data_IF_551680970614
#
_entry.id   IF_551680970614
#
_cell.length_a   1.000
_cell.length_b   1.000
_cell.length_c   1.000
_cell.angle_alpha   90.00
_cell.angle_beta   90.00
_cell.angle_gamma   90.00
#
_symmetry.space_group_name_H-M   'P 1'
#
loop_
_entity.id
_entity.type
_entity.pdbx_description
1 polymer ?
#
# COMPACT_ATOMS: atom_id res chain seq x y z
N UNK A 1 16.44 -3.20 -7.47
CA UNK A 1 15.65 -2.46 -6.58
C UNK A 1 16.77 -2.23 -5.34
N UNK A 2 16.30 -1.09 -4.46
CA UNK A 2 16.93 -0.56 -3.21
C UNK A 2 17.09 -1.49 -1.70
N UNK A 3 17.70 -1.72 -1.21
CA UNK A 3 17.51 -2.19 -0.14
C UNK A 3 16.29 -1.55 0.98
N UNK A 4 15.99 -0.55 1.08
CA UNK A 4 14.80 -0.04 1.46
C UNK A 4 13.39 -0.70 0.72
N UNK A 5 13.37 -0.86 -0.56
CA UNK A 5 11.93 -1.44 -0.96
C UNK A 5 12.57 -2.84 -0.62
N UNK A 6 13.62 -3.39 -0.60
CA UNK A 6 13.63 -4.78 -0.41
C UNK A 6 13.07 -5.03 1.42
N UNK A 7 13.38 -4.12 2.06
CA UNK A 7 12.70 -4.14 3.85
C UNK A 7 11.77 -4.15 3.83
N UNK A 8 10.89 -3.23 2.54
CA UNK A 8 9.46 -3.27 3.02
C UNK A 8 8.88 -4.76 2.81
N UNK A 9 9.23 -5.05 1.73
CA UNK A 9 8.59 -6.58 0.72
C UNK A 9 9.18 -7.55 1.79
N UNK A 10 9.98 -7.48 2.59
CA UNK A 10 9.98 -8.67 3.80
C UNK A 10 8.87 -8.28 4.84
N UNK A 11 8.80 -6.98 5.15
CA UNK A 11 7.76 -7.08 6.13
C UNK A 11 6.37 -6.91 5.94
N UNK A 12 5.93 -7.59 4.24
CA UNK A 12 4.85 -7.60 3.54
C UNK A 12 4.73 -9.28 3.67
N UNK A 13 5.42 -9.37 3.53
CA UNK A 13 5.80 -11.03 3.76
C UNK A 13 5.66 -11.79 5.19
N UNK A 14 6.50 -11.18 6.15
CA UNK A 14 6.00 -11.50 7.12
C UNK A 14 5.05 -11.31 7.84
N UNK A 15 4.24 -9.96 7.85
CA UNK A 15 3.06 -9.85 8.03
C UNK A 15 1.62 -10.38 7.70
N UNK A 16 2.09 -11.22 6.45
CA UNK A 16 1.06 -11.84 5.60
C UNK A 16 -0.09 -10.96 5.06
N UNK A 17 0.72 -9.69 4.20
CA UNK A 17 -0.18 -8.79 3.59
C UNK A 17 -0.29 -9.06 2.46
N UNK A 18 -1.18 -9.26 1.67
CA UNK A 18 -1.31 -9.32 0.42
C UNK A 18 -1.36 -7.95 -0.36
N UNK A 19 -0.15 -7.92 -1.86
CA UNK A 19 0.25 -7.28 -2.71
C UNK A 19 -0.08 -7.49 -3.77
N UNK A 20 -1.51 -6.39 -4.05
CA UNK A 20 -1.72 -6.14 -5.77
C UNK A 20 -1.36 -5.02 -6.75
N UNK A 21 -1.23 -5.19 -7.77
CA UNK A 21 -1.58 -3.43 -8.73
C UNK A 21 -2.89 -3.66 -9.30
N UNK A 22 -3.08 -2.20 -9.18
CA UNK A 22 -4.26 -1.84 -10.36
C UNK A 22 -4.04 -0.66 -10.53
N UNK A 23 -4.99 -0.28 -11.90
CA UNK A 23 -4.96 0.82 -12.27
C UNK A 23 -5.64 1.88 -11.28
N UNK A 24 -4.97 2.20 -10.19
CA UNK A 24 -6.00 3.28 -8.95
C UNK A 24 -5.62 4.80 -9.39
N UNK A 25 -4.35 5.20 -10.08
CA UNK A 25 -5.03 6.88 -10.95
C UNK A 25 -5.87 6.71 -11.99
N UNK A 26 -6.55 5.79 -12.57
CA UNK A 26 -7.66 6.12 -13.12
C UNK A 26 -9.02 6.16 -12.47
N UNK A 27 -9.13 6.30 -11.35
CA UNK A 27 -9.99 6.58 -10.01
C UNK A 27 -9.98 7.78 -10.41
N UNK A 28 -11.54 8.49 -9.85
CA UNK A 28 -11.99 9.60 -9.22
C UNK A 28 -10.70 10.43 -8.21
N UNK A 29 -10.26 9.99 -7.39
CA UNK A 29 -9.95 9.79 -6.33
C UNK A 29 -8.28 10.14 -6.53
N UNK A 30 -7.60 9.76 -7.89
CA UNK A 30 -6.50 9.38 -8.49
C UNK A 30 -5.50 9.03 -7.33
N UNK A 31 -5.54 7.20 -6.88
CA UNK A 31 -5.01 6.94 -5.67
C UNK A 31 -3.68 6.66 -6.42
N UNK A 32 -2.60 6.58 -5.75
CA UNK A 32 -1.45 5.91 -5.82
C UNK A 32 -1.28 5.05 -5.15
N UNK A 33 -1.77 4.57 -3.76
CA UNK A 33 -1.81 3.39 -3.23
C UNK A 33 -3.21 3.65 -2.42
N UNK A 34 -3.59 2.33 -1.45
CA UNK A 34 -4.71 2.05 -1.02
C UNK A 34 -4.44 0.58 0.13
N UNK A 35 -4.59 1.10 1.51
CA UNK A 35 -4.34 -0.01 2.14
C UNK A 35 -6.06 -0.68 2.92
N UNK A 36 -6.27 -1.94 2.59
CA UNK A 36 -7.73 -2.64 3.06
C UNK A 36 -7.09 -3.27 4.12
N UNK A 37 -8.04 -3.35 5.10
CA UNK A 37 -8.21 -4.61 6.19
C UNK A 37 -9.35 -4.88 6.52
N UNK A 38 -9.93 -6.43 6.59
CA UNK A 38 -10.71 -6.51 6.60
C UNK A 38 -10.75 -7.50 7.58
N UNK A 39 -10.60 -7.64 8.81
CA UNK A 39 -10.46 -8.22 9.92
C UNK A 39 -9.66 -9.81 10.00
N UNK A 40 -9.27 -10.38 9.23
CA UNK A 40 -8.86 -11.48 9.12
C UNK A 40 -7.24 -11.29 7.80
N UNK A 41 -7.57 -10.63 6.89
CA UNK A 41 -6.18 -10.23 6.00
C UNK A 41 -6.03 -8.75 6.10
N UNK A 42 -4.84 -8.11 5.70
CA UNK A 42 -4.29 -7.10 4.99
C UNK A 42 -4.24 -7.48 3.69
N UNK A 43 -4.33 -6.16 2.69
CA UNK A 43 -4.53 -6.05 1.83
C UNK A 43 -3.35 -4.77 0.75
N UNK A 44 -2.69 -4.84 0.43
CA UNK A 44 -2.33 -3.45 -0.04
C UNK A 44 -2.14 -3.42 -1.68
N UNK A 45 -2.88 -1.75 -2.07
CA UNK A 45 -3.32 -2.04 -3.79
C UNK A 45 -2.04 -0.67 -4.03
N UNK A 46 -1.00 -1.18 -4.60
CA UNK A 46 -0.41 0.10 -5.52
C UNK A 46 -0.94 0.13 -7.37
N UNK A 47 -0.38 1.40 -7.34
CA UNK A 47 -0.97 1.64 -8.94
C UNK A 47 0.25 0.97 -9.69
N UNK A 48 -0.71 0.16 -10.60
CA UNK A 48 -0.11 -0.44 -11.69
C UNK A 48 1.06 0.32 -12.83
N UNK A 49 0.74 1.32 -13.02
CA UNK A 49 1.88 2.63 -13.43
C UNK A 49 3.04 2.87 -12.54
N UNK A 50 3.25 2.73 -11.44
CA UNK A 50 4.49 2.66 -10.44
C UNK A 50 5.64 2.08 -10.37
N UNK A 51 6.59 2.45 -11.22
CA UNK A 51 7.89 1.66 -11.16
C UNK A 51 8.96 1.03 -9.83
N UNK A 52 8.40 -0.34 -9.66
CA UNK A 52 8.82 -0.90 -8.28
C UNK A 52 10.71 -0.35 -7.84
N UNK A 53 11.52 -0.16 -8.95
CA UNK A 53 12.56 1.03 -8.52
C UNK A 53 12.61 2.21 -8.45
N UNK A 54 11.80 2.86 -8.19
CA UNK A 54 11.37 4.77 -8.22
C UNK A 54 10.84 4.79 -6.71
N UNK A 55 11.73 5.81 -6.43
CA UNK A 55 11.31 6.72 -5.07
C UNK A 55 9.91 6.70 -4.81
N UNK A 56 8.78 7.00 -5.57
CA UNK A 56 7.37 6.83 -5.72
C UNK A 56 7.25 5.80 -5.33
N UNK A 57 7.22 4.65 -5.84
CA UNK A 57 6.47 3.70 -5.37
C UNK A 57 7.06 3.07 -4.06
N UNK A 58 8.43 3.45 -3.65
CA UNK A 58 8.91 3.19 -1.94
C UNK A 58 7.91 3.95 -1.10
N UNK A 59 7.97 5.26 -1.50
CA UNK A 59 7.28 6.05 -0.67
C UNK A 59 5.84 5.72 -0.18
N UNK A 60 4.95 5.11 -1.56
CA UNK A 60 3.73 4.94 -1.77
C UNK A 60 3.67 3.37 -0.76
N UNK A 61 4.30 2.69 -0.85
CA UNK A 61 4.35 0.93 -0.20
C UNK A 61 5.20 1.21 1.33
N UNK A 62 5.43 2.40 1.46
CA UNK A 62 5.99 2.62 3.11
C UNK A 62 4.81 3.27 3.85
N UNK A 63 4.01 4.05 2.73
CA UNK A 63 2.79 4.81 3.67
C UNK A 63 1.76 3.86 3.88
N UNK A 64 1.54 2.92 3.00
CA UNK A 64 0.63 1.87 2.89
C UNK A 64 1.03 0.49 3.95
N UNK A 65 2.28 0.56 4.15
CA UNK A 65 2.85 -0.57 5.02
C UNK A 65 2.71 0.03 6.74
N UNK A 66 2.58 1.55 6.75
CA UNK A 66 2.65 2.31 7.88
C UNK A 66 1.32 2.22 8.19
N UNK A 67 0.47 1.75 7.52
CA UNK A 67 -1.37 2.03 7.70
C UNK A 67 -1.50 0.64 8.08
N UNK A 68 -0.79 -0.40 7.82
CA UNK A 68 -0.85 -1.69 8.50
C UNK A 68 -0.95 -1.84 10.08
N UNK A 69 0.28 -1.36 10.95
CA UNK A 69 0.46 -0.91 11.75
C UNK A 69 0.12 0.50 12.99
N UNK A 70 -0.45 1.29 12.30
CA UNK A 70 -1.22 2.64 12.96
C UNK A 70 -2.47 2.44 12.75
N UNK A 71 -2.96 2.10 11.53
CA UNK A 71 -4.89 2.20 11.47
C UNK A 71 -5.35 2.12 12.79
N UNK A 72 -6.27 2.72 13.13
CA UNK A 72 -7.37 2.32 13.94
C UNK A 72 -7.79 0.94 13.59
N UNK A 73 -7.70 -0.38 14.76
CA UNK A 73 -8.28 -1.71 14.50
C UNK A 73 -10.47 -1.36 14.47
N UNK A 74 -10.88 -0.35 14.40
CA UNK A 74 -12.10 -0.40 14.42
C UNK A 74 -13.04 -0.43 13.02
N UNK A 75 -13.26 -1.29 13.08
CA UNK A 75 -14.40 -1.41 11.80
C UNK A 75 -14.94 -1.63 10.44
N UNK A 76 -14.26 -2.09 9.33
CA UNK A 76 -14.67 -2.94 8.23
C UNK A 76 -14.56 -1.63 6.78
N UNK A 77 -14.54 -0.38 6.57
CA UNK A 77 -15.08 0.05 5.76
C UNK A 77 -14.43 1.63 5.99
N UNK A 78 -12.97 1.87 6.08
CA UNK A 78 -12.04 2.75 6.29
C UNK A 78 -10.63 2.44 5.33
N UNK A 79 -10.79 3.06 4.03
CA UNK A 79 -10.08 2.95 2.78
C UNK A 79 -9.35 3.97 3.39
N UNK A 80 -7.87 4.37 3.66
CA UNK A 80 -7.20 4.99 4.19
C UNK A 80 -6.30 4.95 2.45
N UNK A 81 -6.18 5.96 1.72
CA UNK A 81 -5.71 6.61 0.13
C UNK A 81 -4.71 7.62 -0.06
N UNK A 82 -3.42 6.89 -0.45
CA UNK A 82 -2.41 8.50 -1.22
C UNK A 82 -2.88 8.50 -2.49
N UNK A 83 -2.96 10.31 -2.35
CA UNK A 83 -3.00 11.38 -3.70
C UNK A 83 -1.95 11.62 -3.71
N UNK A 84 -1.27 11.86 -5.55
CA UNK A 84 -0.66 12.40 -6.37
C UNK A 84 -0.85 14.22 -6.14
N UNK A 85 -0.13 15.00 -5.69
CA UNK A 85 0.15 16.31 -6.06
C UNK A 85 0.19 16.79 -7.08
#
# INVERSE_FOLDING_TARGET
MDNKTEHLWRLIDSENIDLFYYPLRNTPEKALGLYIRDGLKSIIIIDEELDENNVEYRCVLAHEVGHHFTAPRTNLLTAHTCYAV
#
